data_IF_549418804345
#
_entry.id   IF_549418804345
#
_cell.length_a   1.000
_cell.length_b   1.000
_cell.length_c   1.000
_cell.angle_alpha   90.00
_cell.angle_beta   90.00
_cell.angle_gamma   90.00
#
_symmetry.space_group_name_H-M   'P 1'
#
loop_
_entity.id
_entity.type
_entity.pdbx_description
1 polymer ?
#
# COMPACT_ATOMS: atom_id res chain seq x y z
N UNK A 1 -4.57 45.66 -108.48
CA UNK A 1 -4.54 44.81 -109.83
C UNK A 1 -5.39 43.90 -109.49
N UNK A 2 -6.74 43.41 -109.89
CA UNK A 2 -7.04 43.43 -111.35
C UNK A 2 -6.47 42.55 -111.97
N UNK A 3 -7.36 41.69 -112.07
CA UNK A 3 -7.56 40.68 -113.76
C UNK A 3 -8.24 39.43 -113.35
N UNK A 4 -9.69 39.94 -113.38
CA UNK A 4 -10.69 39.42 -114.21
C UNK A 4 -10.47 38.49 -115.46
N UNK A 5 -10.28 37.00 -115.11
CA UNK A 5 -10.09 36.09 -116.64
C UNK A 5 -11.74 35.70 -116.72
N UNK A 6 -12.23 36.20 -117.94
CA UNK A 6 -13.51 36.85 -118.81
C UNK A 6 -13.88 34.92 -119.02
N UNK A 7 -15.29 35.10 -118.64
CA UNK A 7 -16.46 33.62 -119.13
C UNK A 7 -16.38 33.78 -120.61
N UNK A 8 -15.90 32.37 -121.11
CA UNK A 8 -16.20 32.32 -122.68
C UNK A 8 -17.52 31.37 -122.70
N UNK A 9 -18.35 31.68 -122.74
CA UNK A 9 -19.39 30.59 -122.73
C UNK A 9 -19.75 29.99 -124.43
N UNK A 10 -19.51 28.71 -124.11
CA UNK A 10 -19.54 28.02 -125.53
C UNK A 10 -20.88 27.77 -125.51
N UNK A 11 -21.80 28.49 -126.64
CA UNK A 11 -23.42 27.92 -126.74
C UNK A 11 -23.64 26.40 -127.69
N UNK A 12 -24.05 25.41 -126.63
CA UNK A 12 -24.82 24.40 -127.28
C UNK A 12 -24.42 23.37 -128.69
N UNK A 13 -24.97 22.74 -128.30
CA UNK A 13 -26.09 21.43 -128.45
C UNK A 13 -26.07 19.77 -128.77
N UNK A 14 -26.93 19.00 -127.48
CA UNK A 14 -26.53 17.87 -127.78
C UNK A 14 -26.01 17.66 -126.31
N UNK A 15 -26.92 17.72 -125.25
CA UNK A 15 -26.70 16.96 -123.88
C UNK A 15 -25.72 15.24 -123.84
N UNK A 16 -24.65 15.09 -124.98
CA UNK A 16 -23.70 14.07 -124.84
C UNK A 16 -22.65 14.28 -124.91
N UNK A 17 -21.46 14.15 -123.44
CA UNK A 17 -20.74 14.89 -123.80
C UNK A 17 -19.68 13.80 -124.68
N UNK A 18 -18.68 14.61 -125.26
CA UNK A 18 -17.53 13.68 -126.42
C UNK A 18 -16.59 12.43 -125.78
N UNK A 19 -16.38 12.84 -124.46
CA UNK A 19 -15.74 11.70 -123.86
C UNK A 19 -16.53 10.48 -123.56
N UNK A 20 -17.56 10.85 -123.63
CA UNK A 20 -18.87 8.99 -123.83
C UNK A 20 -18.42 8.13 -124.27
N UNK A 21 -17.14 8.30 -125.50
CA UNK A 21 -16.87 6.96 -126.70
C UNK A 21 -15.57 7.36 -126.83
N UNK A 22 -15.11 7.67 -125.88
CA UNK A 22 -13.32 7.07 -125.53
C UNK A 22 -13.22 6.13 -124.87
N UNK A 23 -12.25 5.10 -125.10
CA UNK A 23 -11.89 3.45 -124.77
C UNK A 23 -12.09 4.11 -123.25
N UNK A 24 -12.17 2.61 -121.97
CA UNK A 24 -13.11 2.81 -120.83
C UNK A 24 -11.58 2.97 -120.07
N UNK A 25 -10.09 3.08 -120.71
CA UNK A 25 -8.79 3.36 -119.88
C UNK A 25 -8.80 5.03 -119.74
N UNK A 26 -9.23 5.65 -120.74
CA UNK A 26 -9.19 7.65 -120.89
C UNK A 26 -10.55 8.06 -119.80
N UNK A 27 -11.44 7.31 -119.95
CA UNK A 27 -12.79 7.79 -118.92
C UNK A 27 -12.23 7.65 -117.44
N UNK A 28 -11.18 6.74 -116.74
CA UNK A 28 -10.37 6.71 -115.25
C UNK A 28 -9.77 7.76 -115.56
N UNK A 29 -8.54 8.38 -116.50
CA UNK A 29 -7.79 9.20 -116.08
C UNK A 29 -8.23 10.24 -116.68
N UNK A 30 -9.36 10.73 -117.11
CA UNK A 30 -9.76 12.09 -117.65
C UNK A 30 -10.61 12.64 -116.73
N UNK A 31 -11.65 12.08 -115.70
CA UNK A 31 -11.88 12.36 -114.95
C UNK A 31 -12.04 12.92 -113.64
N UNK A 32 -12.10 14.27 -113.22
CA UNK A 32 -11.30 14.54 -111.64
C UNK A 32 -11.81 13.65 -110.66
N UNK A 33 -11.48 13.24 -109.65
CA UNK A 33 -12.03 11.93 -108.90
C UNK A 33 -13.19 13.06 -107.67
N UNK A 34 -14.57 12.02 -107.39
CA UNK A 34 -15.65 12.70 -106.92
C UNK A 34 -15.45 13.56 -106.39
N UNK A 35 -15.93 14.54 -105.96
CA UNK A 35 -16.01 15.69 -104.71
C UNK A 35 -16.26 15.22 -103.46
N UNK A 36 -17.44 14.16 -103.48
CA UNK A 36 -17.49 13.10 -102.41
C UNK A 36 -16.58 12.53 -101.91
N UNK A 37 -15.42 12.31 -102.64
CA UNK A 37 -14.66 11.83 -101.79
C UNK A 37 -13.36 12.24 -101.28
N UNK A 38 -13.10 13.92 -102.04
CA UNK A 38 -12.02 14.38 -100.91
C UNK A 38 -13.39 15.25 -99.69
N UNK A 39 -14.13 15.46 -99.67
CA UNK A 39 -14.77 15.75 -98.64
C UNK A 39 -15.11 15.07 -97.56
N UNK A 40 -15.29 13.59 -97.77
CA UNK A 40 -15.09 13.17 -96.58
C UNK A 40 -13.60 12.37 -96.08
N UNK A 41 -12.38 12.60 -96.94
CA UNK A 41 -11.15 12.63 -96.17
C UNK A 41 -10.96 14.20 -95.50
N UNK A 42 -11.56 14.84 -96.15
CA UNK A 42 -11.42 16.46 -95.05
C UNK A 42 -12.02 15.97 -93.98
N UNK A 43 -13.24 15.80 -93.69
CA UNK A 43 -13.88 15.69 -92.70
C UNK A 43 -13.05 14.60 -91.48
N UNK A 44 -12.23 13.30 -92.16
CA UNK A 44 -11.78 12.36 -91.36
C UNK A 44 -10.96 13.13 -90.83
N UNK A 45 -10.06 13.84 -91.54
CA UNK A 45 -8.86 14.47 -91.53
C UNK A 45 -9.37 15.63 -90.34
N UNK A 46 -10.04 16.46 -90.26
CA UNK A 46 -10.75 17.28 -89.32
C UNK A 46 -10.57 16.80 -88.29
N UNK A 47 -11.55 15.65 -88.10
CA UNK A 47 -12.36 14.58 -86.93
C UNK A 47 -10.90 14.42 -86.28
N UNK A 48 -9.93 13.47 -86.94
CA UNK A 48 -8.84 12.79 -86.28
C UNK A 48 -7.68 14.34 -85.52
N UNK A 49 -7.95 15.48 -86.24
CA UNK A 49 -6.92 16.82 -85.75
C UNK A 49 -7.36 17.41 -84.09
N UNK A 50 -8.82 17.32 -84.37
CA UNK A 50 -9.90 17.13 -83.09
C UNK A 50 -9.67 16.82 -82.20
N UNK A 51 -9.55 15.41 -82.29
CA UNK A 51 -8.89 14.40 -81.25
C UNK A 51 -7.82 14.14 -80.75
N UNK A 52 -6.65 14.22 -81.83
CA UNK A 52 -5.54 14.55 -81.50
C UNK A 52 -5.69 16.01 -80.43
N UNK A 53 -6.25 17.07 -80.57
CA UNK A 53 -6.31 18.43 -79.76
C UNK A 53 -6.68 18.51 -78.50
N UNK A 54 -7.75 17.13 -78.66
CA UNK A 54 -8.24 17.30 -77.30
C UNK A 54 -7.84 16.62 -76.47
N UNK A 55 -6.89 15.20 -77.06
CA UNK A 55 -6.32 14.29 -75.97
C UNK A 55 -4.77 14.89 -75.86
N UNK A 56 -4.37 16.08 -76.26
CA UNK A 56 -3.52 16.66 -76.06
C UNK A 56 -3.33 18.14 -74.98
N UNK A 57 -4.31 18.43 -74.81
CA UNK A 57 -4.98 19.38 -74.03
C UNK A 57 -6.29 18.73 -72.93
N UNK A 58 -6.79 17.61 -72.92
CA UNK A 58 -7.58 16.81 -72.00
C UNK A 58 -7.11 16.35 -70.94
N UNK A 59 -7.03 17.25 -69.77
CA UNK A 59 -6.51 17.14 -68.50
C UNK A 59 -7.66 15.82 -67.56
N UNK A 60 -7.46 14.87 -67.40
CA UNK A 60 -8.38 13.83 -66.49
C UNK A 60 -7.86 14.15 -65.05
N UNK A 61 -8.80 14.85 -64.63
CA UNK A 61 -8.73 14.49 -62.87
C UNK A 61 -8.82 13.65 -62.48
N UNK A 62 -7.75 12.52 -61.73
CA UNK A 62 -8.18 11.06 -61.27
C UNK A 62 -8.35 11.84 -59.69
N UNK A 63 -8.76 11.47 -59.51
CA UNK A 63 -8.96 11.60 -57.70
C UNK A 63 -9.35 10.13 -56.96
N UNK A 64 -7.72 9.90 -56.63
CA UNK A 64 -7.75 8.74 -55.98
C UNK A 64 -7.63 9.04 -54.14
N UNK A 65 -8.68 9.07 -53.77
CA UNK A 65 -9.42 8.68 -52.65
C UNK A 65 -8.85 7.53 -51.76
N UNK A 66 -7.51 7.73 -51.16
CA UNK A 66 -6.76 6.51 -50.15
C UNK A 66 -7.23 6.67 -49.04
N UNK A 67 -7.74 5.43 -47.99
CA UNK A 67 -8.69 5.63 -46.60
C UNK A 67 -6.65 4.94 -46.01
N UNK A 68 -6.55 6.43 -45.58
CA UNK A 68 -5.21 6.92 -44.55
C UNK A 68 -5.53 6.21 -42.78
N UNK A 69 -4.98 5.27 -42.89
CA UNK A 69 -5.56 4.49 -41.41
C UNK A 69 -4.54 4.57 -40.44
N UNK A 70 -4.07 5.48 -39.85
CA UNK A 70 -3.24 5.60 -38.66
C UNK A 70 -2.98 4.42 -38.09
N UNK A 71 -1.66 3.96 -38.25
CA UNK A 71 -2.22 2.67 -37.55
C UNK A 71 -0.65 3.41 -35.66
N UNK A 72 -0.84 3.02 -34.92
CA UNK A 72 0.15 3.75 -33.48
C UNK A 72 1.69 2.60 -33.98
N UNK A 73 2.49 3.36 -34.39
CA UNK A 73 3.81 2.94 -34.25
C UNK A 73 4.37 1.53 -33.15
N UNK A 74 3.53 1.56 -32.16
CA UNK A 74 4.09 1.16 -30.92
C UNK A 74 2.54 -0.11 -30.11
N UNK A 75 3.14 -0.82 -29.32
CA UNK A 75 1.94 -1.74 -28.59
C UNK A 75 1.45 -0.73 -27.63
N UNK A 76 -0.18 -0.74 -27.74
CA UNK A 76 -0.94 0.07 -26.25
C UNK A 76 -0.60 -0.71 -25.51
N UNK A 77 -0.30 -0.02 -24.36
CA UNK A 77 -0.24 -0.37 -23.04
C UNK A 77 -1.23 0.11 -22.07
N UNK A 78 -1.80 -0.75 -21.50
CA UNK A 78 -3.24 -0.89 -20.74
C UNK A 78 -2.38 0.05 -19.15
N UNK A 79 -2.30 0.88 -18.56
CA UNK A 79 -2.54 1.15 -17.76
C UNK A 79 -3.46 0.83 -16.59
N UNK A 80 -3.21 -0.03 -15.12
CA UNK A 80 -4.21 -0.91 -14.44
C UNK A 80 -3.42 0.08 -12.91
N UNK A 81 -4.48 0.28 -11.91
CA UNK A 81 -3.62 0.59 -10.60
C UNK A 81 -3.68 -0.72 -10.10
N UNK A 82 -2.18 -0.73 -9.27
CA UNK A 82 -1.78 -2.00 -8.40
C UNK A 82 -2.80 -2.75 -7.22
N UNK A 83 -3.66 -1.57 -6.75
CA UNK A 83 -4.76 -1.54 -5.54
C UNK A 83 -5.79 -1.23 -6.48
N UNK A 84 -6.97 -2.22 -6.00
CA UNK A 84 -8.31 -1.03 -5.96
C UNK A 84 -8.50 -0.14 -5.49
N UNK A 85 -8.92 1.04 -5.82
CA UNK A 85 -9.46 2.08 -5.25
C UNK A 85 -10.68 3.20 -6.15
N UNK A 86 -11.06 3.99 -5.10
CA UNK A 86 -12.03 4.79 -5.53
C UNK A 86 -10.85 5.90 -6.14
N UNK A 87 -11.37 6.44 -7.55
CA UNK A 87 -11.00 7.48 -8.12
C UNK A 87 -11.47 8.80 -7.61
N UNK A 88 -10.21 9.02 -6.95
CA UNK A 88 -10.19 10.76 -6.42
C UNK A 88 -10.79 11.68 -7.92
N UNK A 89 -9.54 11.96 -8.87
CA UNK A 89 -9.17 12.35 -9.87
C UNK A 89 -8.83 12.05 -11.15
N UNK A 90 -8.77 12.22 -11.93
CA UNK A 90 -8.44 12.28 -13.63
C UNK A 90 -7.58 13.61 -14.02
N UNK A 91 -6.15 13.36 -13.94
CA UNK A 91 -5.88 14.78 -14.59
C UNK A 91 -5.05 14.56 -15.33
N UNK A 92 -5.60 13.90 -16.70
CA UNK A 92 -4.72 14.12 -17.97
C UNK A 92 -6.58 13.90 -19.11
N UNK A 93 -6.55 14.32 -19.89
CA UNK A 93 -7.11 14.32 -21.46
C UNK A 93 -7.05 13.29 -22.50
N UNK A 94 -8.40 12.98 -22.81
CA UNK A 94 -8.24 12.03 -24.18
C UNK A 94 -7.33 12.85 -25.45
N UNK A 95 -6.47 11.71 -25.77
CA UNK A 95 -5.12 12.46 -26.85
C UNK A 95 -4.04 13.72 -26.12
N UNK A 96 -4.46 13.87 -25.02
CA UNK A 96 -3.32 14.59 -24.09
C UNK A 96 -2.04 13.90 -24.48
N UNK A 97 -0.63 14.08 -24.96
CA UNK A 97 1.05 13.92 -24.79
C UNK A 97 1.33 13.86 -23.20
N UNK A 98 1.81 12.71 -22.67
CA UNK A 98 2.10 12.14 -21.62
C UNK A 98 3.93 11.83 -21.33
N UNK A 99 4.47 11.94 -20.38
CA UNK A 99 5.66 12.05 -19.89
C UNK A 99 5.84 10.94 -18.91
N UNK A 100 7.03 9.55 -19.38
CA UNK A 100 7.33 9.02 -17.94
C UNK A 100 7.38 9.13 -16.64
N UNK A 101 6.38 9.11 -15.85
CA UNK A 101 6.30 9.07 -14.18
C UNK A 101 5.42 10.43 -14.08
N UNK A 102 4.61 10.68 -15.06
CA UNK A 102 3.69 12.10 -14.49
C UNK A 102 2.59 10.90 -14.58
N UNK A 103 1.91 11.66 -13.14
CA UNK A 103 0.87 11.16 -12.65
C UNK A 103 -0.75 11.27 -13.58
N UNK A 104 -0.98 10.05 -13.75
CA UNK A 104 -2.65 10.08 -14.99
C UNK A 104 -3.60 10.15 -13.85
N UNK A 105 -3.62 9.70 -12.75
CA UNK A 105 -5.05 9.82 -12.01
C UNK A 105 -4.70 9.80 -10.78
N UNK A 106 -5.30 9.81 -9.47
CA UNK A 106 -5.23 9.96 -7.77
C UNK A 106 -6.55 9.32 -7.44
N UNK A 107 -5.92 8.04 -6.70
CA UNK A 107 -6.94 7.54 -6.05
C UNK A 107 -7.22 8.02 -5.00
N UNK A 108 -8.61 7.68 -4.19
CA UNK A 108 -8.44 8.45 -2.93
C UNK A 108 -8.17 7.52 -1.97
N UNK A 109 -6.81 8.16 -1.26
CA UNK A 109 -6.07 7.52 -0.11
C UNK A 109 -6.90 7.70 1.31
N UNK A 110 -8.33 8.11 1.86
CA UNK A 110 -8.42 8.26 2.71
C UNK A 110 -8.58 6.98 4.16
N UNK A 111 -8.81 5.93 3.16
CA UNK A 111 -8.78 4.19 3.88
C UNK A 111 -7.23 4.41 4.22
N UNK A 112 -5.72 4.45 3.23
CA UNK A 112 -5.01 4.09 3.51
C UNK A 112 -4.20 5.00 4.65
N UNK A 113 -4.55 6.13 4.25
CA UNK A 113 -4.03 7.20 5.53
C UNK A 113 -4.50 6.83 6.73
N UNK A 114 -5.73 6.85 6.89
CA UNK A 114 -6.53 6.30 8.14
C UNK A 114 -5.64 4.95 8.63
N UNK A 115 -5.46 4.08 7.99
CA UNK A 115 -4.77 2.90 8.52
C UNK A 115 -3.31 3.17 8.41
N UNK A 116 -2.58 4.10 8.11
CA UNK A 116 -1.35 4.55 8.01
C UNK A 116 -1.10 5.16 9.36
N UNK A 117 -2.02 6.02 9.52
CA UNK A 117 -2.65 6.86 10.98
C UNK A 117 -2.37 5.66 11.95
N UNK A 118 -3.26 4.72 12.25
CA UNK A 118 -3.32 3.99 13.06
C UNK A 118 -2.65 3.10 13.54
N UNK A 119 -1.85 2.44 12.29
CA UNK A 119 -0.39 1.89 12.43
C UNK A 119 0.52 2.61 13.15
N UNK A 120 1.03 4.00 13.20
CA UNK A 120 1.83 4.79 13.26
C UNK A 120 1.55 5.01 15.14
N UNK A 121 0.06 5.19 15.20
CA UNK A 121 -0.70 5.46 16.61
C UNK A 121 0.01 4.20 17.54
N UNK A 122 -0.10 2.81 16.93
CA UNK A 122 0.24 2.21 17.54
C UNK A 122 1.87 1.47 17.87
N UNK A 123 2.36 1.93 16.97
CA UNK A 123 3.91 1.91 16.88
C UNK A 123 3.84 2.78 17.79
N UNK A 124 4.00 4.00 18.08
CA UNK A 124 4.38 5.36 19.43
C UNK A 124 3.60 4.08 20.23
N UNK A 125 2.49 4.14 20.52
CA UNK A 125 2.28 3.52 22.09
C UNK A 125 3.08 2.01 22.35
N UNK A 126 3.52 1.64 21.19
CA UNK A 126 3.88 -0.14 21.64
C UNK A 126 5.81 0.57 22.18
N UNK A 127 6.07 1.57 21.50
CA UNK A 127 7.24 2.51 21.80
C UNK A 127 7.46 3.14 23.10
N UNK A 128 6.39 3.76 23.42
CA UNK A 128 6.33 4.41 24.84
C UNK A 128 5.85 2.72 25.73
N UNK A 129 5.56 1.85 25.72
CA UNK A 129 5.48 0.78 26.67
C UNK A 129 6.73 0.12 27.04
N UNK A 130 7.56 -0.24 25.76
CA UNK A 130 8.67 -0.95 26.09
C UNK A 130 9.75 0.20 27.11
N UNK A 131 9.71 1.60 26.53
CA UNK A 131 10.29 1.98 27.58
C UNK A 131 10.18 2.34 29.03
N UNK A 132 8.57 2.66 28.89
CA UNK A 132 8.23 2.23 30.23
C UNK A 132 8.43 0.74 31.07
N UNK A 133 8.77 -0.41 30.57
CA UNK A 133 9.30 -1.32 30.90
C UNK A 133 10.85 -1.08 31.32
N UNK A 134 11.74 -1.08 30.09
CA UNK A 134 12.80 -0.96 30.65
C UNK A 134 13.09 0.05 31.66
N UNK A 135 12.31 1.26 32.27
CA UNK A 135 12.45 1.95 33.33
C UNK A 135 11.98 1.52 34.44
N UNK A 136 10.75 0.67 34.46
CA UNK A 136 10.28 -0.33 35.60
C UNK A 136 11.94 -1.26 36.08
N UNK A 137 12.40 -2.14 34.95
CA UNK A 137 13.26 -2.96 35.15
C UNK A 137 14.75 -2.48 35.84
N UNK A 138 14.76 -1.07 34.92
CA UNK A 138 16.01 -0.58 35.51
C UNK A 138 15.92 0.35 36.57
N UNK A 139 14.78 0.64 37.83
CA UNK A 139 14.10 1.23 38.56
C UNK A 139 14.56 2.85 38.14
N UNK A 140 14.21 3.28 36.80
CA UNK A 140 14.76 4.62 36.29
C UNK A 140 13.29 5.37 36.38
N UNK A 141 13.49 6.57 36.36
CA UNK A 141 11.83 7.24 36.36
C UNK A 141 11.98 7.81 34.95
N UNK A 142 10.42 7.33 34.69
CA UNK A 142 9.65 7.35 33.09
C UNK A 142 9.25 8.62 32.91
N UNK A 143 10.18 9.10 31.98
CA UNK A 143 9.77 10.59 31.32
C UNK A 143 9.30 10.60 30.11
N UNK A 144 8.84 11.63 29.52
CA UNK A 144 8.44 12.18 28.47
C UNK A 144 9.63 12.55 27.36
N UNK A 145 9.35 12.13 25.97
CA UNK A 145 10.30 12.45 24.90
C UNK A 145 9.09 13.48 23.84
N UNK A 146 10.20 14.46 23.36
CA UNK A 146 8.94 15.43 22.34
C UNK A 146 8.82 15.25 21.49
N UNK A 147 9.06 13.74 21.01
CA UNK A 147 8.38 13.53 19.63
C UNK A 147 6.94 12.48 20.10
N UNK A 148 6.19 12.84 21.56
CA UNK A 148 5.37 11.61 22.08
C UNK A 148 4.38 11.90 22.34
N UNK A 149 3.26 12.01 21.93
CA UNK A 149 1.40 12.12 22.35
C UNK A 149 1.64 12.01 23.52
N UNK A 150 0.94 13.16 23.94
CA UNK A 150 0.62 13.09 25.66
C UNK A 150 -0.37 12.61 25.78
N UNK A 151 -1.22 12.10 25.20
CA UNK A 151 -2.20 11.56 25.73
C UNK A 151 -1.81 9.97 25.95
N UNK A 152 -1.03 8.83 24.71
CA UNK A 152 -0.44 8.06 25.08
C UNK A 152 0.97 7.98 26.52
N UNK A 153 1.48 8.98 26.32
CA UNK A 153 2.18 9.14 27.64
C UNK A 153 1.71 9.02 29.33
N UNK A 154 0.95 10.18 29.06
CA UNK A 154 0.15 10.04 29.97
C UNK A 154 -0.78 8.67 30.94
N UNK A 155 -1.02 7.93 29.75
CA UNK A 155 -1.54 6.57 30.26
C UNK A 155 -0.47 5.47 30.62
N UNK A 156 0.67 5.63 29.74
CA UNK A 156 1.55 4.62 30.02
C UNK A 156 2.46 5.07 31.40
N UNK A 157 2.39 6.85 32.32
CA UNK A 157 2.96 7.24 33.33
C UNK A 157 2.08 6.71 34.06
N UNK A 158 0.40 6.79 34.31
CA UNK A 158 -0.19 6.13 35.12
C UNK A 158 -0.24 4.73 35.02
N UNK A 159 0.01 4.19 34.57
CA UNK A 159 0.52 2.61 34.74
C UNK A 159 1.76 1.89 34.75
N UNK A 160 3.23 2.67 35.31
CA UNK A 160 4.35 2.81 35.80
C UNK A 160 3.97 3.12 37.24
N UNK A 161 3.58 4.53 37.86
CA UNK A 161 3.14 4.49 38.95
C UNK A 161 2.06 3.53 39.54
N UNK A 162 1.07 3.52 38.99
CA UNK A 162 0.61 2.21 39.52
C UNK A 162 1.21 0.72 39.97
N UNK A 163 1.98 0.18 38.79
CA UNK A 163 2.94 -0.78 39.10
C UNK A 163 4.31 -0.50 40.23
N UNK A 164 4.58 0.51 40.21
CA UNK A 164 5.60 0.62 40.90
C UNK A 164 5.09 1.06 42.37
N UNK A 165 4.22 1.44 42.81
CA UNK A 165 3.33 1.92 43.76
C UNK A 165 2.69 0.18 44.63
N UNK A 166 2.49 -0.58 43.82
CA UNK A 166 1.97 -2.10 44.15
C UNK A 166 3.02 -3.03 44.38
N UNK A 167 4.69 -3.01 43.65
CA UNK A 167 5.69 -3.28 43.81
C UNK A 167 6.50 -3.06 45.44
N UNK A 168 6.07 -1.25 45.57
CA UNK A 168 6.79 -0.86 46.99
C UNK A 168 5.78 -1.65 48.06
N UNK A 169 4.57 -1.29 47.19
CA UNK A 169 3.76 -2.00 48.75
C UNK A 169 4.03 -3.05 49.11
N UNK A 170 3.76 -4.36 48.44
CA UNK A 170 4.28 -5.46 48.54
C UNK A 170 5.80 -5.99 49.19
N UNK A 171 6.55 -5.38 48.76
CA UNK A 171 8.03 -5.19 49.53
C UNK A 171 7.75 -4.58 50.62
N UNK A 172 7.00 -3.66 51.39
CA UNK A 172 6.74 -3.25 52.81
C UNK A 172 5.56 -4.11 53.71
N UNK A 173 4.58 -4.82 52.85
CA UNK A 173 4.40 -5.73 53.63
C UNK A 173 5.12 -7.22 53.90
N UNK A 174 6.13 -7.32 52.88
CA UNK A 174 6.99 -8.52 53.44
C UNK A 174 7.70 -7.67 54.14
N UNK A 175 7.87 -6.93 54.26
CA UNK A 175 9.45 -5.87 55.04
C UNK A 175 8.38 -6.60 56.43
N UNK A 176 7.23 -6.03 56.89
CA UNK A 176 6.21 -6.01 58.10
C UNK A 176 6.44 -7.50 58.92
N UNK A 177 6.10 -8.05 57.21
CA UNK A 177 5.91 -9.50 58.10
C UNK A 177 7.61 -10.39 58.76
N UNK A 178 8.77 -9.77 57.68
CA UNK A 178 9.80 -9.84 58.35
C UNK A 178 10.05 -9.73 59.88
N UNK A 179 9.50 -8.97 60.05
CA UNK A 179 10.39 -7.76 61.31
C UNK A 179 9.47 -8.51 62.22
N UNK A 180 8.10 -9.27 62.18
CA UNK A 180 7.00 -9.27 63.08
C UNK A 180 8.22 -10.91 63.28
N UNK A 181 8.22 -11.16 62.46
CA UNK A 181 8.68 -13.02 62.65
C UNK A 181 9.87 -12.65 63.31
N UNK A 182 10.96 -11.88 63.23
CA UNK A 182 12.10 -11.56 63.94
C UNK A 182 11.49 -11.28 65.71
N UNK A 183 11.01 -10.45 65.84
CA UNK A 183 10.59 -9.94 66.83
C UNK A 183 9.77 -11.31 67.93
N UNK A 184 9.15 -12.24 67.17
CA UNK A 184 8.72 -13.06 68.05
C UNK A 184 9.53 -14.04 68.18
N UNK A 185 10.72 -14.11 67.52
CA UNK A 185 11.80 -14.99 67.68
C UNK A 185 12.53 -14.67 68.57
N UNK A 186 12.62 -12.93 68.45
CA UNK A 186 13.67 -13.24 69.57
C UNK A 186 12.83 -12.98 71.13
N UNK A 187 11.35 -12.78 71.10
CA UNK A 187 10.67 -13.22 72.26
C UNK A 187 10.85 -14.86 72.71
N UNK A 188 10.58 -15.45 71.92
CA UNK A 188 10.80 -17.08 72.27
C UNK A 188 12.35 -17.35 72.72
N UNK A 189 13.55 -16.98 72.32
CA UNK A 189 14.82 -17.05 72.61
C UNK A 189 14.52 -16.69 73.92
N UNK A 190 14.38 -15.30 74.38
CA UNK A 190 13.82 -14.82 75.92
C UNK A 190 13.46 -15.66 76.71
N UNK A 191 12.44 -16.07 76.26
CA UNK A 191 11.84 -16.86 76.95
C UNK A 191 12.11 -18.56 77.40
N UNK A 192 12.91 -19.00 76.24
CA UNK A 192 13.70 -20.13 76.63
C UNK A 192 15.37 -19.87 76.76
N UNK A 193 16.00 -19.10 77.16
CA UNK A 193 17.09 -18.22 77.64
C UNK A 193 16.27 -17.94 79.41
N UNK A 194 15.53 -17.41 79.47
CA UNK A 194 15.12 -17.66 81.23
C UNK A 194 14.52 -18.34 81.28
N UNK A 195 13.68 -20.01 80.31
CA UNK A 195 13.46 -21.43 81.23
C UNK A 195 14.57 -22.40 81.60
N UNK A 196 15.57 -21.71 80.24
CA UNK A 196 17.13 -22.43 80.74
C UNK A 196 17.97 -21.87 82.22
N UNK A 197 17.33 -20.73 82.39
CA UNK A 197 18.14 -20.71 83.22
C UNK A 197 17.33 -20.83 85.08
N UNK A 198 16.22 -20.77 84.60
CA UNK A 198 15.32 -20.59 85.69
C UNK A 198 15.17 -22.26 86.42
N UNK A 199 14.93 -23.64 84.95
CA UNK A 199 14.59 -24.83 85.28
C UNK A 199 15.54 -25.91 86.12
N UNK A 200 17.39 -25.19 86.46
CA UNK A 200 17.94 -25.91 87.66
C UNK A 200 17.49 -25.43 88.58
N UNK A 201 17.29 -24.26 89.24
CA UNK A 201 16.16 -24.08 90.40
C UNK A 201 15.28 -24.40 91.17
N UNK A 202 14.29 -24.31 90.11
CA UNK A 202 13.19 -25.78 90.05
C UNK A 202 13.32 -27.31 90.49
N UNK A 203 14.35 -27.91 89.88
CA UNK A 203 14.89 -28.89 90.11
C UNK A 203 15.12 -29.10 91.03
N UNK A 204 16.34 -28.05 91.86
CA UNK A 204 16.92 -28.53 93.17
C UNK A 204 15.74 -28.35 94.32
N UNK A 205 14.88 -27.65 93.95
CA UNK A 205 13.77 -26.93 94.87
C UNK A 205 12.90 -28.31 95.34
N UNK A 206 12.43 -29.38 94.02
CA UNK A 206 11.76 -30.49 93.83
C UNK A 206 12.58 -31.54 94.57
N UNK A 207 13.71 -31.57 94.04
CA UNK A 207 14.76 -32.67 95.08
C UNK A 207 14.75 -32.19 96.50
N UNK A 208 14.81 -31.56 97.05
CA UNK A 208 15.00 -30.97 98.18
C UNK A 208 13.65 -31.08 98.81
N UNK A 209 12.21 -30.85 98.66
CA UNK A 209 11.32 -31.48 99.02
C UNK A 209 11.20 -32.36 99.19
N UNK A 210 11.43 -33.37 98.14
CA UNK A 210 11.28 -34.63 97.63
C UNK A 210 12.18 -35.44 99.32
N UNK A 211 13.55 -35.09 99.69
CA UNK A 211 13.91 -35.24 100.63
C UNK A 211 13.67 -34.88 102.10
N UNK A 212 13.27 -34.13 101.82
CA UNK A 212 12.42 -33.12 103.41
C UNK A 212 11.05 -33.89 103.81
N UNK A 213 10.08 -34.50 102.67
CA UNK A 213 9.09 -35.41 102.86
C UNK A 213 9.14 -37.14 102.76
N UNK A 214 10.52 -37.49 102.91
CA UNK A 214 11.18 -38.48 103.02
C UNK A 214 11.39 -38.69 105.01
N UNK A 215 11.85 -37.46 105.24
CA UNK A 215 12.24 -37.75 106.49
C UNK A 215 10.86 -36.67 107.21
N UNK A 216 9.82 -36.37 107.02
CA UNK A 216 8.70 -36.55 107.70
C UNK A 216 8.27 -34.99 107.65
N UNK A 217 9.13 -33.94 107.22
CA UNK A 217 9.23 -32.45 107.65
C UNK A 217 8.25 -31.83 106.90
N UNK A 218 7.70 -31.88 105.40
CA UNK A 218 6.85 -32.00 104.68
C UNK A 218 5.61 -32.74 104.43
N UNK A 219 4.51 -32.60 103.45
CA UNK A 219 3.83 -33.43 103.29
C UNK A 219 3.84 -33.44 101.99
N UNK A 220 3.84 -35.07 101.45
CA UNK A 220 3.88 -35.69 100.65
C UNK A 220 3.45 -35.10 99.09
N UNK A 221 2.02 -34.39 99.58
CA UNK A 221 1.55 -33.24 98.79
C UNK A 221 1.89 -32.05 98.33
N UNK A 222 2.54 -31.58 98.88
CA UNK A 222 3.85 -30.34 99.04
C UNK A 222 5.31 -30.83 97.77
N UNK A 223 5.39 -31.36 97.91
CA UNK A 223 6.47 -32.67 97.03
C UNK A 223 6.09 -32.87 96.00
N UNK A 224 4.76 -33.66 96.02
CA UNK A 224 4.41 -33.61 94.91
C UNK A 224 3.71 -32.23 93.62
N UNK A 225 3.59 -31.47 94.56
CA UNK A 225 3.39 -30.19 93.85
C UNK A 225 4.44 -29.66 93.24
N UNK A 226 5.57 -29.24 93.73
CA UNK A 226 6.80 -28.84 93.84
C UNK A 226 7.60 -29.64 92.20
N UNK A 227 7.53 -30.97 92.34
CA UNK A 227 8.02 -31.93 91.35
C UNK A 227 6.62 -31.61 89.90
N UNK A 228 6.06 -31.56 90.38
CA UNK A 228 4.83 -30.89 89.06
C UNK A 228 5.35 -29.62 88.59
N UNK A 229 5.25 -28.40 89.47
CA UNK A 229 5.87 -27.47 88.75
C UNK A 229 7.09 -27.82 87.75
N UNK A 230 8.16 -28.39 88.19
CA UNK A 230 9.20 -28.79 87.50
C UNK A 230 9.15 -29.84 87.03
N UNK A 231 8.13 -30.72 86.43
CA UNK A 231 7.69 -31.13 84.75
C UNK A 231 7.24 -30.16 83.98
N UNK A 232 6.36 -29.15 84.40
CA UNK A 232 5.09 -28.55 83.68
C UNK A 232 6.52 -27.41 82.75
N UNK A 233 7.37 -26.85 83.90
CA UNK A 233 8.11 -25.95 83.45
C UNK A 233 9.16 -26.89 82.59
N UNK A 234 9.77 -27.73 82.65
CA UNK A 234 10.19 -28.74 81.65
C UNK A 234 9.59 -28.87 80.56
N UNK A 235 8.72 -29.02 80.18
CA UNK A 235 7.57 -29.20 79.07
C UNK A 235 7.13 -28.25 78.88
N UNK A 236 7.17 -26.66 78.78
CA UNK A 236 7.69 -25.67 78.12
C UNK A 236 8.98 -25.30 77.95
N UNK A 237 10.21 -25.87 78.29
CA UNK A 237 11.43 -25.35 77.38
C UNK A 237 10.95 -26.52 76.88
N UNK A 238 11.21 -27.69 76.76
CA UNK A 238 11.43 -28.94 75.21
C UNK A 238 9.83 -28.29 74.35
N UNK A 239 8.60 -27.25 74.51
CA UNK A 239 8.27 -27.12 73.63
C UNK A 239 8.38 -25.66 73.18
N UNK A 240 9.82 -25.32 73.29
CA UNK A 240 10.62 -24.07 72.66
C UNK A 240 11.78 -24.82 72.23
N UNK A 241 12.07 -25.65 72.12
CA UNK A 241 13.24 -25.87 71.65
C UNK A 241 12.77 -27.25 70.24
#
# INVERSE_FOLDING_TARGET
>A
MAAAKKVARKTRIVGVDPQDFAPSLLRIQSKPPAPFARATLHTLLILLFALLLWAAFGKLDIVASAEGKLIPQTYVKIVQPFEQGLISEILVAEGQHVEAGQVLMRLDTTMSDADGKAINSDYLGKQITLRRIDAELGDRDFKRRDNEPESLYRAALAQYRANRLAYQTALAEERSVRDKAQSDLAAAQQTRTKLTETLPHYQKQAEAFADLAKDGYVSKFEAADKQREYTEKSQDLKTQQ
#
